data_IF_596786434058
#
_entry.id   IF_596786434058
#
_cell.length_a   1.000
_cell.length_b   1.000
_cell.length_c   1.000
_cell.angle_alpha   90.00
_cell.angle_beta   90.00
_cell.angle_gamma   90.00
#
_symmetry.space_group_name_H-M   'P 1'
#
loop_
_entity.id
_entity.type
_entity.pdbx_description
1 polymer ?
#
# COMPACT_ATOMS: atom_id res chain seq x y z
N UNK A 1 32.45 33.51 18.35
CA UNK A 1 31.96 32.29 18.96
C UNK A 1 29.94 32.23 18.64
N UNK A 2 30.14 33.46 18.34
CA UNK A 2 28.29 33.17 17.74
C UNK A 2 28.03 32.63 16.41
N UNK A 3 29.39 32.43 15.86
CA UNK A 3 29.05 31.94 14.06
C UNK A 3 28.86 30.18 14.03
N UNK A 4 30.22 29.80 15.46
CA UNK A 4 30.35 28.36 15.68
C UNK A 4 28.55 28.15 16.33
N UNK A 5 28.04 28.63 16.79
CA UNK A 5 26.98 28.77 17.74
C UNK A 5 25.55 28.28 16.42
N UNK A 6 25.66 28.84 15.54
CA UNK A 6 24.49 28.97 14.30
C UNK A 6 24.52 28.14 13.91
N UNK A 7 26.36 27.27 13.58
CA UNK A 7 26.21 26.28 12.39
C UNK A 7 26.07 25.40 13.33
N UNK A 8 26.27 24.78 14.49
CA UNK A 8 25.50 23.81 15.13
C UNK A 8 24.68 23.60 15.29
N UNK A 9 23.83 24.68 15.40
CA UNK A 9 22.09 24.98 15.54
C UNK A 9 21.17 24.26 14.07
N UNK A 10 22.04 24.73 13.05
CA UNK A 10 22.28 24.20 11.64
C UNK A 10 21.88 22.65 11.55
N UNK A 11 23.58 22.05 12.08
CA UNK A 11 23.23 20.78 12.01
C UNK A 11 22.14 19.94 12.75
N UNK A 12 21.81 20.72 13.90
CA UNK A 12 20.54 19.83 14.44
C UNK A 12 19.64 19.91 13.98
N UNK A 13 18.90 21.06 13.43
CA UNK A 13 17.64 21.12 12.59
C UNK A 13 17.83 20.40 10.69
N UNK A 14 19.27 20.11 10.63
CA UNK A 14 19.24 19.22 9.44
C UNK A 14 18.97 17.66 9.90
N UNK A 15 20.04 17.21 11.16
CA UNK A 15 19.39 16.22 11.95
C UNK A 15 18.00 16.00 11.87
N UNK A 16 16.79 16.42 12.35
CA UNK A 16 15.34 15.85 12.75
C UNK A 16 14.95 16.08 11.44
N UNK A 17 14.87 17.20 10.64
CA UNK A 17 14.40 16.67 9.12
C UNK A 17 14.86 15.38 8.55
N UNK A 18 15.92 14.43 8.59
CA UNK A 18 16.34 13.32 7.97
C UNK A 18 15.57 12.18 8.42
N UNK A 19 15.17 12.22 9.55
CA UNK A 19 14.41 11.47 10.46
C UNK A 19 12.73 11.76 10.36
N UNK A 20 12.39 13.20 10.21
CA UNK A 20 10.83 13.05 9.84
C UNK A 20 10.19 12.69 8.29
N UNK A 21 10.58 11.97 7.91
CA UNK A 21 10.78 10.90 6.80
C UNK A 21 10.13 9.86 6.58
N UNK A 22 9.87 9.61 8.21
CA UNK A 22 9.37 8.22 8.24
C UNK A 22 7.75 8.69 8.39
N UNK A 23 7.19 8.99 7.21
CA UNK A 23 5.77 8.87 7.01
C UNK A 23 5.73 7.78 6.55
N UNK A 24 5.08 6.76 7.73
CA UNK A 24 4.65 5.76 7.00
C UNK A 24 3.39 6.03 6.22
N UNK A 25 3.06 6.74 5.23
CA UNK A 25 2.08 7.07 4.59
C UNK A 25 1.19 5.23 4.73
N UNK A 26 -0.14 5.89 5.77
CA UNK A 26 -0.91 4.54 5.50
C UNK A 26 -1.38 4.65 4.12
N UNK A 27 -1.21 3.75 3.24
CA UNK A 27 -1.92 2.47 2.58
C UNK A 27 -3.09 2.24 2.90
N UNK A 28 -3.64 2.84 3.71
CA UNK A 28 -5.54 2.39 4.11
C UNK A 28 -5.82 2.68 2.55
N UNK A 29 -6.07 1.98 1.60
CA UNK A 29 -7.00 1.72 0.33
C UNK A 29 -8.25 0.78 0.94
N UNK A 30 -9.11 1.59 1.02
CA UNK A 30 -10.30 0.63 0.84
C UNK A 30 -10.65 0.47 2.15
N UNK A 31 -11.65 0.88 2.85
CA UNK A 31 -13.07 0.28 3.78
C UNK A 31 -13.30 -1.47 3.22
N UNK A 32 -13.11 -1.97 4.53
CA UNK A 32 -14.66 -3.14 4.90
C UNK A 32 -14.28 -3.92 6.18
N UNK A 33 -13.57 -2.61 7.43
CA UNK A 33 -13.29 -3.24 8.39
C UNK A 33 -14.61 -4.52 9.04
N UNK A 34 -15.67 -4.69 8.42
CA UNK A 34 -16.91 -5.55 8.81
C UNK A 34 -16.19 -6.80 7.86
N UNK A 35 -15.80 -7.14 7.24
CA UNK A 35 -15.48 -8.57 6.60
C UNK A 35 -14.29 -9.17 6.74
N UNK A 36 -13.12 -8.46 7.13
CA UNK A 36 -11.41 -8.88 7.27
C UNK A 36 -11.39 -9.18 8.25
N UNK A 37 -12.11 -9.51 9.15
CA UNK A 37 -11.95 -10.45 10.78
C UNK A 37 -12.83 -11.64 10.57
N UNK A 38 -13.52 -11.41 9.82
CA UNK A 38 -14.16 -13.03 9.51
C UNK A 38 -13.20 -13.60 8.72
N UNK A 39 -12.73 -13.17 7.80
CA UNK A 39 -12.53 -13.49 6.19
C UNK A 39 -10.91 -14.16 6.73
N UNK A 40 -10.54 -13.09 7.65
CA UNK A 40 -8.80 -14.05 8.09
C UNK A 40 -9.05 -14.97 9.25
N UNK A 41 -10.05 -14.86 10.17
CA UNK A 41 -10.62 -16.29 10.93
C UNK A 41 -11.04 -17.15 9.84
N UNK A 42 -10.96 -17.29 8.49
CA UNK A 42 -11.23 -18.64 7.45
C UNK A 42 -10.05 -18.55 6.59
N UNK A 43 -8.63 -17.95 6.54
CA UNK A 43 -7.62 -18.03 6.38
C UNK A 43 -7.98 -17.14 5.04
N UNK A 44 -8.82 -16.30 4.10
CA UNK A 44 -9.65 -16.01 3.15
C UNK A 44 -8.40 -14.45 3.53
N UNK A 45 -7.87 -13.98 2.43
CA UNK A 45 -7.67 -12.48 2.32
C UNK A 45 -7.89 -12.28 0.93
N UNK A 46 -8.86 -11.12 0.85
CA UNK A 46 -8.96 -10.26 -0.47
C UNK A 46 -8.35 -8.88 -0.24
N UNK A 47 -7.10 -9.94 -1.46
CA UNK A 47 -6.50 -8.01 -1.74
C UNK A 47 -7.09 -7.85 -3.48
N UNK A 48 -6.95 -7.08 -3.89
CA UNK A 48 -7.18 -6.32 -4.65
C UNK A 48 -6.80 -4.52 -4.59
N UNK A 49 -7.10 -4.28 -6.60
CA UNK A 49 -6.41 -2.90 -6.92
C UNK A 49 -7.41 -2.14 -7.94
N UNK A 50 -7.78 -0.90 -7.85
CA UNK A 50 -7.79 -0.24 -8.89
C UNK A 50 -6.87 0.55 -9.49
N UNK A 51 -6.59 0.54 -10.78
CA UNK A 51 -5.90 1.45 -11.79
C UNK A 51 -6.50 1.58 -13.17
N UNK A 52 -5.29 2.40 -13.92
CA UNK A 52 -5.13 2.34 -15.08
C UNK A 52 -4.40 1.48 -16.12
N UNK A 53 -4.63 0.78 -17.44
CA UNK A 53 -3.31 0.50 -17.88
C UNK A 53 -3.73 0.72 -19.45
N UNK A 54 -2.78 0.78 -19.98
CA UNK A 54 -2.40 1.23 -21.59
C UNK A 54 -2.09 -0.38 -22.39
N UNK A 55 -3.24 -0.92 -23.16
CA UNK A 55 -3.34 -1.61 -24.06
C UNK A 55 -3.27 -1.07 -25.42
N UNK A 56 -2.38 -1.54 -26.18
CA UNK A 56 -2.52 -1.31 -28.37
C UNK A 56 -3.15 0.04 -28.18
N UNK A 57 -2.53 1.51 -27.37
CA UNK A 57 -2.65 2.66 -27.32
C UNK A 57 -3.99 2.91 -26.53
N UNK A 58 -4.92 1.89 -26.49
CA UNK A 58 -5.95 2.69 -25.46
C UNK A 58 -6.01 2.53 -23.58
N UNK A 59 -6.81 3.06 -22.93
CA UNK A 59 -6.79 3.54 -22.05
C UNK A 59 -7.78 2.42 -21.46
N UNK A 60 -7.92 1.75 -20.71
CA UNK A 60 -8.47 0.43 -20.07
C UNK A 60 -8.56 1.00 -18.21
N UNK A 61 -9.85 1.01 -17.91
CA UNK A 61 -9.45 1.15 -16.04
C UNK A 61 -10.12 -0.75 -16.00
N UNK A 62 -9.33 -0.71 -14.81
CA UNK A 62 -8.51 -2.01 -14.61
C UNK A 62 -8.78 -2.35 -12.85
N UNK A 63 -10.10 -3.31 -12.97
CA UNK A 63 -10.31 -3.91 -11.56
C UNK A 63 -8.87 -5.32 -11.28
N UNK A 64 -8.09 -5.46 -10.16
CA UNK A 64 -6.98 -6.56 -10.11
C UNK A 64 -8.30 -7.43 -9.04
N UNK A 65 -8.75 -8.17 -8.72
CA UNK A 65 -9.38 -9.17 -8.20
C UNK A 65 -7.92 -10.43 -8.07
N UNK A 66 -7.12 -10.41 -6.66
CA UNK A 66 -6.42 -11.29 -5.93
C UNK A 66 -6.95 -12.32 -4.63
N UNK A 67 -8.52 -12.46 -4.24
CA UNK A 67 -8.41 -13.42 -3.58
C UNK A 67 -7.27 -14.55 -3.26
N UNK A 68 -7.40 -14.61 -1.98
CA UNK A 68 -6.60 -16.23 -1.40
C UNK A 68 -6.86 -16.43 -0.43
N UNK A 69 -7.06 -18.07 -0.35
CA UNK A 69 -7.94 -18.71 0.33
C UNK A 69 -6.95 -20.14 0.69
N UNK A 70 -6.31 -19.90 1.71
CA UNK A 70 -5.01 -20.67 2.82
C UNK A 70 -5.86 -21.91 3.73
N UNK A 71 -5.80 -22.96 4.16
CA UNK A 71 -6.51 -24.36 4.37
C UNK A 71 -5.03 -24.90 4.85
N UNK A 72 -4.63 -24.30 6.02
CA UNK A 72 -3.26 -24.86 6.40
C UNK A 72 -2.26 -24.88 5.60
N UNK A 73 -1.84 -26.14 5.37
CA UNK A 73 0.07 -25.99 4.21
C UNK A 73 -0.75 -25.48 2.32
N UNK A 74 -1.84 -25.72 2.50
CA UNK A 74 -2.88 -25.82 0.87
C UNK A 74 -3.29 -24.78 1.02
N UNK A 75 -2.95 -23.58 -0.38
CA UNK A 75 -3.89 -22.73 -0.34
C UNK A 75 -3.92 -22.50 -1.81
N UNK A 76 -5.02 -21.59 -2.33
CA UNK A 76 -5.48 -21.51 -3.85
C UNK A 76 -5.94 -19.81 -3.64
N UNK A 77 -4.83 -19.49 -4.82
CA UNK A 77 -5.42 -17.96 -4.90
C UNK A 77 -5.90 -17.65 -6.59
N UNK A 78 -6.86 -16.67 -6.99
CA UNK A 78 -7.42 -16.72 -7.87
C UNK A 78 -6.90 -15.17 -8.16
N UNK A 79 -6.11 -15.04 -9.32
CA UNK A 79 -5.63 -13.34 -9.94
C UNK A 79 -6.26 -13.31 -11.42
N UNK A 80 -6.85 -12.04 -11.00
CA UNK A 80 -8.43 -11.80 -12.45
C UNK A 80 -8.00 -10.34 -12.30
N UNK A 81 -7.68 -10.02 -13.51
CA UNK A 81 -7.89 -8.61 -14.25
C UNK A 81 -9.04 -8.38 -14.82
N UNK A 82 -10.18 -7.60 -14.63
CA UNK A 82 -10.83 -6.83 -15.29
C UNK A 82 -10.80 -5.66 -15.74
N UNK A 83 -11.02 -5.74 -17.45
CA UNK A 83 -10.20 -4.63 -17.84
C UNK A 83 -12.01 -3.65 -19.02
N UNK A 84 -12.09 -2.75 -18.51
CA UNK A 84 -13.50 -2.03 -19.27
C UNK A 84 -12.69 -0.80 -19.44
N UNK A 85 -13.29 -0.56 -21.36
CA UNK A 85 -12.56 0.58 -22.23
C UNK A 85 -13.77 1.07 -22.76
#
# INVERSE_FOLDING_TARGET
>A
MKKLTLAFALIMALSFAAFAQDESAPEGSGTTVAGDEAAKAFGASMMGGLGLTTIDGKVYYRVQLAPDLSLGKFGVGLDADLLFN
#
